data_IF_092379392665
#
_entry.id   IF_092379392665
#
_cell.length_a   1.000
_cell.length_b   1.000
_cell.length_c   1.000
_cell.angle_alpha   90.00
_cell.angle_beta   90.00
_cell.angle_gamma   90.00
#
_symmetry.space_group_name_H-M   'P 1'
#
loop_
_entity.id
_entity.type
_entity.pdbx_description
1 polymer ?
#
# COMPACT_ATOMS: atom_id res chain seq x y z
N UNK A 1 -11.31 0.16 -4.91
CA UNK A 1 -11.98 1.23 -5.04
C UNK A 1 -13.07 1.06 -3.90
N UNK A 2 -12.82 2.62 -2.94
CA UNK A 2 -13.97 2.56 -1.73
C UNK A 2 -14.24 4.17 -1.65
N UNK A 3 -15.19 3.88 -0.92
CA UNK A 3 -16.29 5.01 -0.94
C UNK A 3 -16.11 5.73 0.54
N UNK A 4 -15.55 7.09 0.18
CA UNK A 4 -14.92 8.18 1.22
C UNK A 4 -16.17 9.48 1.06
N UNK A 5 -16.32 9.49 2.76
CA UNK A 5 -17.04 10.55 2.86
C UNK A 5 -16.21 11.41 3.58
N UNK A 6 -16.21 12.30 2.82
CA UNK A 6 -15.09 14.02 3.09
C UNK A 6 -15.87 14.91 3.98
N UNK A 7 -15.77 14.93 5.20
CA UNK A 7 -16.42 16.02 6.01
C UNK A 7 -15.28 17.55 6.21
N UNK A 8 -15.37 18.86 5.42
CA UNK A 8 -15.28 19.43 5.55
C UNK A 8 -15.46 20.83 6.41
N UNK A 9 -14.30 21.38 7.54
CA UNK A 9 -14.89 22.36 8.20
C UNK A 9 -14.00 23.84 8.31
N UNK A 10 -14.49 24.82 9.11
CA UNK A 10 -14.12 26.25 8.21
C UNK A 10 -12.89 26.35 8.92
N UNK A 11 -11.90 26.09 8.43
CA UNK A 11 -10.22 26.58 8.49
C UNK A 11 -9.83 26.81 6.91
N UNK A 12 -8.81 27.62 7.05
CA UNK A 12 -7.80 27.81 5.47
C UNK A 12 -7.55 27.08 4.99
N UNK A 13 -7.32 26.18 5.40
CA UNK A 13 -6.78 24.50 4.97
C UNK A 13 -7.69 24.15 4.24
N UNK A 14 -9.02 24.25 4.19
CA UNK A 14 -10.20 23.66 3.24
C UNK A 14 -9.44 23.63 1.43
N UNK A 15 -8.80 24.56 1.49
CA UNK A 15 -8.22 23.98 -0.22
C UNK A 15 -7.52 22.63 -0.45
N UNK A 16 -6.86 22.45 0.87
CA UNK A 16 -6.01 21.22 0.92
C UNK A 16 -6.61 19.72 0.94
N UNK A 17 -8.18 20.02 1.73
CA UNK A 17 -8.86 19.22 1.54
C UNK A 17 -9.94 18.87 -0.25
N UNK A 18 -9.80 19.51 -0.73
CA UNK A 18 -9.96 19.80 -2.16
C UNK A 18 -8.88 18.73 -3.23
N UNK A 19 -7.81 19.29 -2.79
CA UNK A 19 -6.42 18.51 -3.48
C UNK A 19 -6.43 17.57 -2.88
N UNK A 20 -6.96 16.81 -1.64
CA UNK A 20 -6.92 15.27 -1.24
C UNK A 20 -8.20 14.30 -1.84
N UNK A 21 -9.34 15.38 -2.04
CA UNK A 21 -10.33 14.93 -2.88
C UNK A 21 -10.08 14.13 -4.12
N UNK A 22 -9.25 15.55 -4.42
CA UNK A 22 -8.81 14.88 -6.83
C UNK A 22 -8.38 13.84 -6.26
N UNK A 23 -6.91 13.58 -5.76
CA UNK A 23 -5.81 12.42 -5.25
C UNK A 23 -7.05 11.43 -5.19
N UNK A 24 -8.22 11.45 -4.32
CA UNK A 24 -9.02 10.38 -4.30
C UNK A 24 -9.49 9.65 -5.31
N UNK A 25 -10.22 10.67 -5.83
CA UNK A 25 -10.85 10.43 -7.17
C UNK A 25 -9.91 9.83 -8.34
N UNK A 26 -9.27 10.06 -8.53
CA UNK A 26 -7.61 9.71 -9.11
C UNK A 26 -7.07 8.32 -8.94
N UNK A 27 -7.11 8.11 -7.68
CA UNK A 27 -7.15 6.43 -7.22
C UNK A 27 -7.77 5.75 -7.26
N UNK A 28 -9.17 6.22 -7.83
CA UNK A 28 -10.21 5.11 -7.66
C UNK A 28 -11.33 5.20 -6.80
N UNK A 29 -11.15 6.02 -5.77
CA UNK A 29 -11.56 6.16 -5.08
C UNK A 29 -13.14 6.64 -5.01
N UNK A 30 -14.67 6.63 -4.92
CA UNK A 30 -16.09 6.63 -4.75
C UNK A 30 -16.33 7.84 -3.68
N UNK A 31 -16.06 9.08 -4.21
CA UNK A 31 -15.76 10.58 -3.04
C UNK A 31 -17.42 11.28 -2.93
N UNK A 32 -17.89 11.58 -1.53
CA UNK A 32 -18.68 12.24 -1.15
C UNK A 32 -18.47 13.63 -0.02
N UNK A 33 -19.04 14.69 -0.37
CA UNK A 33 -18.43 15.58 0.34
C UNK A 33 -19.45 16.50 1.64
N UNK A 34 -19.38 16.83 2.37
CA UNK A 34 -20.08 17.84 3.36
C UNK A 34 -19.17 18.65 4.19
N UNK A 35 -19.75 19.81 3.79
CA UNK A 35 -19.46 20.86 4.53
C UNK A 35 -20.15 21.47 5.58
N UNK A 36 -19.10 21.98 6.71
CA UNK A 36 -19.86 22.71 7.95
C UNK A 36 -20.49 24.43 6.79
N UNK A 37 -21.04 25.11 7.62
CA UNK A 37 -21.64 26.27 6.47
C UNK A 37 -20.30 27.58 6.38
N UNK A 38 -19.35 27.67 7.27
CA UNK A 38 -18.20 28.18 7.70
C UNK A 38 -17.11 27.60 6.45
N UNK A 39 -16.57 26.20 6.27
CA UNK A 39 -16.11 25.87 5.48
C UNK A 39 -16.47 26.55 3.86
N UNK A 40 -17.52 26.78 3.66
CA UNK A 40 -18.32 26.68 2.45
C UNK A 40 -18.12 27.86 2.19
N UNK A 41 -17.96 28.95 2.93
CA UNK A 41 -16.88 31.00 2.78
C UNK A 41 -15.99 30.78 2.10
N UNK A 42 -15.21 29.30 2.52
CA UNK A 42 -13.41 29.40 2.27
C UNK A 42 -13.15 28.82 0.90
N UNK A 43 -13.94 27.66 1.15
CA UNK A 43 -14.06 26.45 -0.35
C UNK A 43 -15.34 26.44 -1.27
N UNK A 44 -15.97 26.99 -1.89
CA UNK A 44 -17.75 26.86 -2.12
C UNK A 44 -18.21 25.30 -3.27
N UNK A 45 -18.95 24.77 -2.86
CA UNK A 45 -19.47 23.67 -3.05
C UNK A 45 -19.22 22.93 -4.82
N UNK A 46 -19.51 24.02 -5.47
CA UNK A 46 -18.98 23.51 -6.60
C UNK A 46 -17.88 22.95 -7.65
N UNK A 47 -16.81 23.61 -6.30
CA UNK A 47 -15.69 23.67 -6.57
C UNK A 47 -15.47 21.59 -6.01
N UNK A 48 -15.91 21.41 -4.60
CA UNK A 48 -15.67 19.81 -4.63
C UNK A 48 -16.55 19.20 -5.78
N UNK A 49 -18.00 19.64 -5.94
CA UNK A 49 -18.86 19.51 -7.03
C UNK A 49 -17.76 18.52 -8.17
N UNK A 50 -17.47 19.61 -8.98
CA UNK A 50 -16.85 19.69 -9.77
C UNK A 50 -15.60 18.57 -10.06
N UNK A 51 -14.88 18.23 -9.08
CA UNK A 51 -13.84 17.25 -8.48
C UNK A 51 -14.46 15.68 -8.47
N UNK A 52 -15.50 15.30 -7.89
CA UNK A 52 -16.20 14.10 -7.42
C UNK A 52 -17.18 14.06 -8.13
N UNK A 53 -17.58 14.63 -8.91
CA UNK A 53 -18.55 14.84 -9.97
C UNK A 53 -20.43 14.64 -8.93
N UNK A 54 -20.26 14.64 -7.50
CA UNK A 54 -21.43 14.33 -6.89
C UNK A 54 -21.79 15.56 -6.20
N UNK A 55 -22.94 15.91 -5.43
CA UNK A 55 -23.58 16.78 -4.60
C UNK A 55 -22.53 17.07 -3.51
N UNK A 56 -22.89 18.50 -3.60
CA UNK A 56 -22.14 18.33 -2.14
C UNK A 56 -23.38 19.00 -0.99
N UNK A 57 -23.24 18.47 0.56
CA UNK A 57 -24.14 18.88 1.33
C UNK A 57 -23.70 19.72 2.34
N UNK A 58 -24.58 20.84 3.17
CA UNK A 58 -24.06 21.83 3.84
C UNK A 58 -25.05 21.80 5.82
N UNK A 59 -26.07 21.23 4.98
CA UNK A 59 -27.32 21.07 5.82
C UNK A 59 -27.94 19.89 5.96
N UNK A 60 -28.44 19.27 7.26
CA UNK A 60 -28.88 17.96 7.17
C UNK A 60 -30.23 18.25 6.79
N UNK A 61 -30.99 19.17 6.53
CA UNK A 61 -32.23 19.21 6.05
C UNK A 61 -32.21 19.44 4.78
N UNK A 62 -31.37 19.64 3.90
CA UNK A 62 -30.90 19.32 2.55
C UNK A 62 -31.13 18.35 1.48
N UNK A 63 -32.30 18.34 0.82
CA UNK A 63 -32.72 17.54 -0.03
C UNK A 63 -30.82 16.90 -0.45
N UNK A 64 -30.69 15.29 -1.28
CA UNK A 64 -29.50 14.62 -1.56
C UNK A 64 -29.75 14.62 -3.24
N UNK A 65 -29.47 15.25 -3.82
CA UNK A 65 -30.20 14.80 -5.30
C UNK A 65 -29.74 12.90 -5.47
N UNK A 66 -28.55 12.95 -4.98
CA UNK A 66 -27.64 11.39 -5.24
C UNK A 66 -28.27 10.70 -4.29
N UNK A 67 -29.25 10.98 -3.54
CA UNK A 67 -30.05 9.73 -2.17
C UNK A 67 -29.28 9.24 -1.41
N UNK A 68 -28.11 9.58 -1.02
CA UNK A 68 -26.97 8.86 -0.55
C UNK A 68 -26.28 8.10 -1.15
N UNK A 69 -26.24 7.95 -2.73
CA UNK A 69 -25.26 7.28 -3.29
C UNK A 69 -23.76 8.28 -3.36
N UNK A 70 -22.84 7.24 -3.74
CA UNK A 70 -21.93 7.45 -4.27
C UNK A 70 -21.15 7.53 -5.91
N UNK A 71 -20.57 8.17 -6.08
CA UNK A 71 -20.01 8.20 -7.82
C UNK A 71 -20.14 6.81 -8.03
N UNK A 72 -20.98 6.22 -9.15
CA UNK A 72 -20.77 5.14 -9.87
C UNK A 72 -21.70 4.31 -8.96
N UNK A 73 -22.74 4.02 -8.03
CA UNK A 73 -23.38 3.72 -7.94
C UNK A 73 -25.63 4.09 -8.68
N UNK A 74 -26.05 3.45 -8.45
CA UNK A 74 -27.50 3.46 -8.92
C UNK A 74 -27.79 3.88 -7.73
N UNK A 75 -28.55 4.72 -8.30
CA UNK A 75 -29.89 5.72 -7.20
C UNK A 75 -30.69 4.90 -6.73
N UNK A 76 -31.08 4.74 -5.32
CA UNK A 76 -32.09 4.34 -4.41
C UNK A 76 -33.68 4.54 -5.28
N UNK A 77 -34.25 4.08 -4.70
CA UNK A 77 -35.70 3.98 -5.36
C UNK A 77 -36.38 5.39 -4.54
N UNK A 78 -36.10 5.36 -3.31
CA UNK A 78 -36.78 6.37 -2.40
C UNK A 78 -35.41 7.11 -1.93
N UNK A 79 -36.03 8.48 -1.34
CA UNK A 79 -34.96 9.15 -1.02
C UNK A 79 -34.70 8.81 0.74
N UNK A 80 -33.24 8.35 1.21
CA UNK A 80 -33.53 8.23 2.67
C UNK A 80 -32.89 9.36 3.44
N UNK A 81 -32.89 9.42 4.68
CA UNK A 81 -32.59 10.56 5.45
C UNK A 81 -31.23 10.64 5.06
N UNK A 82 -30.57 11.62 4.40
CA UNK A 82 -29.42 12.09 3.54
C UNK A 82 -28.12 11.88 4.65
N UNK A 83 -27.94 12.33 5.64
CA UNK A 83 -26.48 12.44 6.57
C UNK A 83 -26.78 10.49 6.96
N UNK A 84 -27.70 10.01 7.19
CA UNK A 84 -27.75 8.76 7.46
C UNK A 84 -27.10 8.06 6.63
N UNK A 85 -27.95 8.00 5.36
CA UNK A 85 -27.47 7.32 3.85
C UNK A 85 -26.00 7.35 3.57
N UNK A 86 -25.55 8.59 4.14
CA UNK A 86 -24.03 8.93 3.37
C UNK A 86 -23.33 8.40 4.15
N UNK A 87 -23.52 8.41 5.47
CA UNK A 87 -22.45 7.68 6.52
C UNK A 87 -22.66 6.47 6.33
N UNK A 88 -23.74 5.60 6.39
CA UNK A 88 -23.91 4.27 6.58
C UNK A 88 -23.04 3.07 5.08
N UNK A 89 -23.10 4.16 4.08
CA UNK A 89 -22.58 3.41 2.73
C UNK A 89 -21.17 3.81 2.99
N UNK A 90 -20.95 4.73 3.68
CA UNK A 90 -18.97 4.70 3.84
C UNK A 90 -18.92 3.82 4.18
N UNK A 91 -17.10 3.42 3.50
CA UNK A 91 -16.22 2.54 3.88
C UNK A 91 -15.29 3.06 4.85
N UNK A 92 -15.06 4.84 4.69
CA UNK A 92 -14.14 5.51 5.84
C UNK A 92 -15.03 7.12 5.80
N UNK A 93 -14.54 7.72 6.90
CA UNK A 93 -15.08 9.09 7.31
C UNK A 93 -14.15 9.48 7.29
N UNK A 94 -13.58 10.49 6.49
CA UNK A 94 -12.58 11.53 6.53
C UNK A 94 -12.97 12.73 7.05
N UNK A 95 -12.74 13.21 8.06
CA UNK A 95 -13.12 14.75 8.61
C UNK A 95 -11.46 15.93 8.23
N UNK A 96 -11.90 16.70 7.10
CA UNK A 96 -10.62 17.18 7.04
C UNK A 96 -10.48 18.99 6.52
N UNK A 97 -10.28 19.83 6.65
CA UNK A 97 -9.97 20.01 8.28
C UNK A 97 -10.25 20.02 9.00
N UNK A 98 -10.16 19.17 10.44
CA UNK A 98 -10.71 19.32 11.60
C UNK A 98 -10.49 20.37 12.24
N UNK A 99 -11.27 21.66 12.87
CA UNK A 99 -10.56 22.80 13.37
C UNK A 99 -10.95 22.39 15.37
N UNK A 100 -10.26 23.08 16.02
CA UNK A 100 -10.39 22.87 17.27
C UNK A 100 -12.27 22.95 17.81
N UNK A 101 -12.90 23.87 17.19
CA UNK A 101 -14.04 23.89 17.17
C UNK A 101 -14.95 22.50 17.03
N UNK A 102 -14.29 22.06 16.05
CA UNK A 102 -14.90 20.88 15.41
C UNK A 102 -14.38 19.35 16.29
N UNK A 103 -13.50 19.68 16.76
CA UNK A 103 -12.69 18.70 17.54
C UNK A 103 -13.52 19.08 19.05
N UNK A 104 -13.68 19.53 19.59
CA UNK A 104 -14.50 20.15 20.77
C UNK A 104 -15.78 19.30 20.39
N UNK A 105 -16.26 19.79 19.57
CA UNK A 105 -17.60 19.25 19.39
C UNK A 105 -17.96 17.36 19.03
N UNK A 106 -16.77 16.88 18.55
CA UNK A 106 -16.89 15.43 17.82
C UNK A 106 -16.35 14.53 19.63
N UNK A 107 -16.04 15.48 20.00
CA UNK A 107 -15.11 14.98 21.14
C UNK A 107 -15.97 14.49 22.55
N UNK A 108 -17.02 15.62 22.38
CA UNK A 108 -18.15 15.99 23.53
C UNK A 108 -19.71 15.49 23.39
N UNK A 109 -19.44 14.84 21.67
CA UNK A 109 -20.59 14.29 21.15
C UNK A 109 -22.11 15.18 20.99
N UNK A 110 -21.39 16.62 19.85
CA UNK A 110 -22.13 17.74 19.47
C UNK A 110 -22.68 17.49 18.21
N UNK A 111 -23.91 17.44 18.07
CA UNK A 111 -24.18 17.05 16.66
C UNK A 111 -25.28 18.01 15.91
N UNK A 112 -24.51 19.44 16.11
CA UNK A 112 -24.83 20.83 15.44
C UNK A 112 -25.07 20.96 14.33
N UNK A 113 -23.97 20.44 13.46
CA UNK A 113 -23.77 20.51 11.88
C UNK A 113 -23.62 19.27 11.38
N UNK A 114 -23.93 18.95 9.70
CA UNK A 114 -23.97 17.88 9.08
C UNK A 114 -22.99 16.88 9.46
N UNK A 115 -21.44 17.72 9.34
CA UNK A 115 -19.96 17.03 9.94
C UNK A 115 -20.26 16.36 11.16
N UNK A 116 -20.71 16.89 12.17
CA UNK A 116 -20.70 16.87 13.57
C UNK A 116 -21.87 15.73 13.79
N UNK A 117 -22.82 15.66 13.30
CA UNK A 117 -24.10 14.32 13.14
C UNK A 117 -23.63 13.32 12.07
N UNK A 118 -22.84 13.44 11.60
CA UNK A 118 -22.50 12.31 10.44
C UNK A 118 -21.59 11.51 10.92
N UNK A 119 -20.85 12.20 12.21
CA UNK A 119 -20.04 11.49 12.92
C UNK A 119 -19.92 10.78 14.15
N UNK A 120 -21.28 11.28 14.67
CA UNK A 120 -21.92 10.58 15.68
C UNK A 120 -22.59 9.45 15.45
N UNK A 121 -23.16 9.50 13.94
CA UNK A 121 -23.63 8.18 13.29
C UNK A 121 -22.79 7.61 12.62
N UNK A 122 -21.76 7.40 12.50
CA UNK A 122 -20.87 6.84 11.81
C UNK A 122 -20.28 5.26 12.38
N UNK A 123 -21.49 4.02 11.44
CA UNK A 123 -20.37 3.14 11.80
C UNK A 123 -19.26 2.40 11.10
N UNK A 124 -18.82 3.23 9.97
CA UNK A 124 -17.57 3.06 9.68
C UNK A 124 -16.35 3.62 10.47
N UNK A 125 -15.38 3.53 10.24
CA UNK A 125 -13.62 3.98 10.30
C UNK A 125 -14.08 5.76 10.39
N UNK A 126 -13.45 6.07 11.54
CA UNK A 126 -13.94 7.93 11.60
C UNK A 126 -11.96 8.40 11.76
N UNK A 127 -11.65 9.49 10.99
CA UNK A 127 -10.35 9.87 10.77
C UNK A 127 -10.28 11.28 10.77
N UNK A 128 -9.51 12.11 11.81
CA UNK A 128 -10.00 13.64 11.92
C UNK A 128 -8.49 14.66 11.73
N UNK A 129 -8.25 14.96 10.53
CA UNK A 129 -7.27 15.25 10.75
C UNK A 129 -7.30 16.86 10.78
N UNK A 130 -6.53 17.36 12.21
CA UNK A 130 -6.20 18.65 13.24
C UNK A 130 -5.99 19.97 11.83
N UNK A 131 -6.21 21.46 11.61
CA UNK A 131 -5.84 22.33 11.28
C UNK A 131 -6.06 23.75 11.94
N UNK A 132 -5.10 24.30 12.70
CA UNK A 132 -5.31 25.35 13.38
C UNK A 132 -4.11 25.79 13.66
N UNK A 133 -4.03 27.43 14.60
CA UNK A 133 -2.85 27.92 14.54
C UNK A 133 -1.91 27.11 15.93
N UNK A 134 -0.84 27.46 15.93
CA UNK A 134 0.10 26.26 16.69
C UNK A 134 -0.37 26.53 18.06
N UNK A 135 -0.80 27.63 19.18
CA UNK A 135 -1.04 28.06 20.16
C UNK A 135 -2.43 27.61 20.28
N UNK A 136 -3.43 27.31 19.98
CA UNK A 136 -4.47 26.49 19.72
C UNK A 136 -4.42 24.87 19.82
N UNK A 137 -3.13 24.31 19.02
CA UNK A 137 -3.24 23.08 18.56
C UNK A 137 -2.36 22.58 19.99
N UNK A 138 -1.34 23.36 20.77
CA UNK A 138 -0.99 23.27 21.89
C UNK A 138 -1.37 23.58 22.84
N UNK A 139 -2.97 24.15 23.12
CA UNK A 139 -3.83 24.55 24.26
C UNK A 139 -4.61 23.04 24.94
N UNK A 140 -4.39 22.80 25.82
CA UNK A 140 -4.60 21.71 26.93
C UNK A 140 -5.96 20.91 26.40
N UNK A 141 -6.91 21.83 26.23
CA UNK A 141 -7.78 21.73 26.07
C UNK A 141 -7.92 21.15 24.85
N UNK A 142 -7.18 21.55 23.66
CA UNK A 142 -7.42 20.92 22.21
C UNK A 142 -6.85 19.30 22.68
N UNK A 143 -6.07 19.23 23.26
CA UNK A 143 -4.99 18.02 23.60
C UNK A 143 -5.52 16.89 23.81
N UNK A 144 -6.62 17.36 25.55
CA UNK A 144 -7.45 16.59 25.76
C UNK A 144 -8.65 16.13 25.12
N UNK A 145 -9.18 16.77 24.12
CA UNK A 145 -10.38 16.70 23.12
C UNK A 145 -9.38 15.69 22.01
N UNK A 146 -8.17 15.77 21.87
CA UNK A 146 -7.67 14.56 20.83
C UNK A 146 -7.38 13.58 21.61
N UNK A 147 -7.04 13.24 22.77
CA UNK A 147 -6.88 12.14 23.43
C UNK A 147 -8.39 11.56 24.12
N UNK A 148 -9.30 11.95 23.79
CA UNK A 148 -10.35 11.35 23.84
C UNK A 148 -10.88 11.23 22.73
N UNK A 149 -10.99 11.60 21.85
CA UNK A 149 -11.27 11.36 19.97
C UNK A 149 -10.36 9.90 19.99
N UNK A 150 -8.98 10.12 20.26
CA UNK A 150 -8.24 8.32 20.48
C UNK A 150 -8.78 7.18 20.99
N UNK A 151 -8.80 7.84 22.55
CA UNK A 151 -9.73 6.40 23.22
C UNK A 151 -10.88 6.66 22.80
N UNK A 152 -11.77 7.09 21.83
CA UNK A 152 -13.01 6.60 21.41
C UNK A 152 -12.91 5.81 20.23
N UNK A 153 -11.81 5.55 19.63
CA UNK A 153 -11.26 4.71 18.59
C UNK A 153 -10.91 5.79 16.97
N UNK A 154 -11.34 7.15 17.15
CA UNK A 154 -11.72 8.00 16.22
C UNK A 154 -9.87 8.33 15.97
N UNK A 155 -9.48 8.14 14.26
CA UNK A 155 -7.94 7.88 14.34
C UNK A 155 -7.78 9.77 13.74
N UNK A 156 -6.65 9.89 14.68
CA UNK A 156 -5.68 11.66 14.47
C UNK A 156 -4.62 11.54 13.57
N UNK A 157 -5.09 12.19 12.67
CA UNK A 157 -3.75 12.14 11.77
C UNK A 157 -3.40 13.26 12.10
N UNK A 158 -1.80 13.24 12.46
CA UNK A 158 -0.94 14.37 13.11
C UNK A 158 -1.26 15.43 11.71
N UNK A 159 -1.08 16.84 12.38
CA UNK A 159 -0.89 17.85 12.07
C UNK A 159 0.68 17.93 11.41
N UNK A 160 1.13 18.49 10.24
CA UNK A 160 2.52 19.25 9.95
C UNK A 160 3.08 20.21 10.85
N UNK A 161 4.30 20.36 10.80
CA UNK A 161 4.64 21.79 11.29
C UNK A 161 5.21 22.26 10.45
N UNK A 162 5.86 23.95 10.82
CA UNK A 162 5.77 24.55 9.55
C UNK A 162 5.17 26.18 9.88
N UNK A 163 5.43 26.62 8.26
CA UNK A 163 4.60 28.63 8.29
C UNK A 163 3.36 27.81 7.98
N UNK A 164 2.56 28.74 9.38
CA UNK A 164 0.71 28.58 9.04
C UNK A 164 0.49 29.42 8.46
N UNK A 165 -0.75 29.99 8.64
CA UNK A 165 -1.22 30.91 7.53
C UNK A 165 -1.66 32.41 8.09
N UNK A 166 -1.02 32.61 9.29
CA UNK A 166 -0.80 33.66 10.22
C UNK A 166 0.49 34.45 9.58
N UNK A 167 0.62 35.24 9.01
CA UNK A 167 2.28 36.03 8.69
C UNK A 167 3.38 36.11 9.81
N UNK A 168 4.01 35.19 9.72
CA UNK A 168 5.57 34.68 10.56
C UNK A 168 5.31 34.02 11.62
N UNK A 169 4.20 33.00 11.78
CA UNK A 169 3.86 32.05 12.50
C UNK A 169 4.40 30.53 11.81
N UNK A 170 5.17 30.23 13.01
CA UNK A 170 5.76 28.99 12.86
C UNK A 170 5.28 28.08 13.64
N UNK A 171 5.11 26.50 13.52
CA UNK A 171 4.92 25.72 14.39
C UNK A 171 4.24 24.41 13.83
N UNK A 172 3.85 23.86 14.88
CA UNK A 172 2.74 22.56 14.56
C UNK A 172 1.69 23.06 14.18
N UNK A 173 0.52 22.39 14.08
CA UNK A 173 -0.85 22.96 13.65
C UNK A 173 -1.37 22.87 11.75
N UNK A 174 -0.60 23.09 10.89
CA UNK A 174 -0.84 22.80 9.68
C UNK A 174 -1.30 21.42 9.01
N UNK A 175 -2.18 21.75 8.25
CA UNK A 175 -3.32 20.38 8.16
C UNK A 175 -2.02 19.61 7.39
N UNK A 176 -2.21 18.15 7.58
CA UNK A 176 -1.52 17.31 7.13
C UNK A 176 -1.24 17.37 5.33
N UNK A 177 -0.18 16.90 4.33
CA UNK A 177 -0.10 16.86 2.98
C UNK A 177 -1.64 16.20 2.49
N UNK A 178 -1.98 16.27 1.30
CA UNK A 178 -3.36 15.54 0.67
C UNK A 178 -2.81 14.43 0.36
N UNK A 179 -1.43 13.87 0.20
CA UNK A 179 -0.94 12.83 -0.26
C UNK A 179 -0.82 11.89 1.09
N UNK A 180 -0.49 12.56 2.08
CA UNK A 180 -0.41 12.05 3.38
C UNK A 180 -1.87 11.68 4.15
N UNK A 181 -2.73 12.55 4.02
CA UNK A 181 -4.32 12.15 4.60
C UNK A 181 -4.63 11.00 3.59
N UNK A 182 -3.95 11.09 2.18
CA UNK A 182 -4.94 9.60 2.01
C UNK A 182 -4.35 8.42 1.76
N UNK A 183 -2.91 8.68 2.05
CA UNK A 183 -2.45 7.71 2.52
C UNK A 183 -2.86 6.73 3.68
N UNK A 184 -3.05 7.81 5.02
CA UNK A 184 -3.62 7.36 6.18
C UNK A 184 -5.06 6.81 6.17
N UNK A 185 -5.81 7.57 5.29
CA UNK A 185 -7.46 6.90 5.05
C UNK A 185 -7.21 5.33 4.17
N UNK A 186 -6.22 5.38 2.81
CA UNK A 186 -6.03 3.89 2.68
C UNK A 186 -5.48 2.64 4.01
N UNK A 187 -4.56 3.04 4.52
CA UNK A 187 -4.31 2.32 5.46
C UNK A 187 -5.51 1.75 6.80
N UNK A 188 -6.35 2.86 6.95
CA UNK A 188 -7.37 2.00 7.53
C UNK A 188 -8.45 1.51 7.25
N UNK A 189 -8.55 1.89 5.32
CA UNK A 189 -9.55 0.89 5.07
C UNK A 189 -8.77 -0.74 4.52
N UNK A 190 -7.69 -1.03 4.90
CA UNK A 190 -6.95 -1.83 4.45
C UNK A 190 -7.54 -2.55 5.64
N UNK A 191 -7.98 -3.85 5.45
CA UNK A 191 -8.06 -5.17 6.67
C UNK A 191 -6.59 -5.63 6.66
N UNK A 192 -6.32 -6.22 8.28
CA UNK A 192 -4.76 -6.28 8.57
C UNK A 192 -5.44 -8.20 8.41
N UNK A 193 -5.26 -8.72 6.78
CA UNK A 193 -5.45 -9.43 6.10
C UNK A 193 -4.03 -10.74 6.42
N UNK A 194 -3.38 -10.08 6.22
CA UNK A 194 -1.91 -10.97 6.87
C UNK A 194 -1.81 -10.56 8.32
N UNK A 195 -2.20 -10.07 9.38
CA UNK A 195 -1.76 -10.56 10.76
C UNK A 195 -1.67 -11.75 10.96
N UNK A 196 -0.34 -11.92 11.55
CA UNK A 196 0.16 -12.67 12.16
C UNK A 196 0.86 -13.71 11.37
N UNK A 197 0.98 -13.60 10.13
CA UNK A 197 1.86 -13.96 8.56
C UNK A 197 3.66 -13.56 8.84
N UNK A 198 4.26 -14.07 8.73
CA UNK A 198 5.68 -13.37 8.14
C UNK A 198 5.93 -13.56 6.92
N UNK A 199 6.11 -12.72 6.23
CA UNK A 199 6.69 -12.24 4.49
C UNK A 199 7.48 -12.18 4.50
N UNK A 200 8.64 -12.79 4.06
CA UNK A 200 10.05 -12.52 3.08
C UNK A 200 10.21 -11.64 1.60
N UNK A 201 10.49 -10.82 1.70
CA UNK A 201 10.73 -10.28 0.56
C UNK A 201 12.16 -10.40 0.38
N UNK A 202 12.59 -10.49 -0.93
CA UNK A 202 13.48 -10.20 -1.59
C UNK A 202 13.87 -9.15 -2.12
N UNK A 203 14.78 -7.72 -2.51
CA UNK A 203 14.65 -6.33 -3.29
C UNK A 203 15.96 -6.63 -3.89
N UNK A 204 16.12 -5.49 -5.02
CA UNK A 204 17.54 -4.91 -5.30
C UNK A 204 17.80 -6.07 -6.49
N UNK A 205 19.07 -5.66 -6.85
CA UNK A 205 19.84 -6.59 -7.96
C UNK A 205 21.31 -7.01 -7.66
N UNK A 206 21.67 -8.58 -7.21
CA UNK A 206 22.76 -8.63 -6.58
C UNK A 206 24.19 -8.08 -7.98
N UNK A 207 25.46 -8.13 -7.18
CA UNK A 207 26.64 -7.91 -8.02
C UNK A 207 28.05 -8.86 -8.08
N UNK A 208 28.05 -9.21 -8.78
CA UNK A 208 29.02 -10.07 -8.36
C UNK A 208 30.46 -9.89 -9.15
N UNK A 209 31.07 -9.51 -7.69
CA UNK A 209 32.65 -8.98 -8.30
C UNK A 209 33.43 -9.63 -9.24
N UNK A 210 33.97 -8.64 -10.03
CA UNK A 210 35.08 -8.47 -11.16
C UNK A 210 36.39 -8.47 -10.14
N UNK A 211 36.55 -7.32 -9.51
CA UNK A 211 37.32 -7.01 -9.06
C UNK A 211 37.33 -6.08 -7.59
N UNK A 212 37.78 -5.55 -6.33
CA UNK A 212 37.44 -4.06 -5.50
C UNK A 212 36.53 -3.20 -6.19
N UNK A 213 36.23 -3.06 -7.60
CA UNK A 213 35.49 -1.77 -7.91
C UNK A 213 34.92 -2.05 -9.12
N UNK A 214 34.90 -2.94 -9.87
CA UNK A 214 33.91 -3.77 -10.99
C UNK A 214 33.11 -4.76 -10.54
N UNK A 215 31.56 -4.96 -11.01
CA UNK A 215 31.14 -5.81 -10.83
C UNK A 215 30.14 -6.36 -11.94
N UNK A 216 29.39 -7.52 -12.28
CA UNK A 216 28.99 -7.97 -13.12
C UNK A 216 27.10 -8.21 -12.14
N UNK A 217 26.32 -7.87 -13.17
CA UNK A 217 24.84 -7.68 -11.86
C UNK A 217 23.43 -7.26 -13.06
N UNK A 218 22.70 -7.69 -12.61
CA UNK A 218 21.34 -7.07 -13.36
C UNK A 218 20.89 -5.58 -12.56
N UNK A 219 20.09 -5.09 -13.73
CA UNK A 219 19.75 -3.33 -13.31
C UNK A 219 18.81 -4.12 -12.73
N UNK A 220 18.68 -3.23 -11.36
CA UNK A 220 17.32 -3.45 -10.15
C UNK A 220 17.31 -2.18 -9.34
N UNK A 221 16.46 -1.52 -9.46
CA UNK A 221 16.21 -0.45 -8.55
C UNK A 221 15.75 -0.86 -6.95
N UNK A 222 15.35 -2.13 -6.61
CA UNK A 222 14.59 -2.31 -5.97
C UNK A 222 13.45 -1.98 -5.74
N UNK A 223 12.57 -1.14 -6.47
CA UNK A 223 11.54 -0.27 -5.80
C UNK A 223 10.40 -1.32 -5.98
N UNK A 224 10.11 -2.53 -6.56
CA UNK A 224 9.07 -3.47 -6.85
C UNK A 224 9.04 -4.24 -5.27
N UNK A 225 10.12 -4.63 -4.69
CA UNK A 225 10.43 -5.47 -3.38
C UNK A 225 9.82 -4.64 -2.83
N UNK A 226 10.25 -3.20 -2.74
CA UNK A 226 10.08 -2.36 -1.37
C UNK A 226 8.76 -2.37 -1.62
N UNK A 227 7.79 -1.66 -2.57
CA UNK A 227 6.76 -1.76 -2.63
C UNK A 227 5.45 -2.95 -1.90
N UNK A 228 6.39 -4.18 -2.49
CA UNK A 228 5.98 -5.58 -1.78
C UNK A 228 5.64 -5.30 -0.34
N UNK A 229 6.70 -4.81 0.36
CA UNK A 229 7.18 -5.16 1.58
C UNK A 229 6.18 -4.44 2.39
N UNK A 230 6.20 -2.97 1.86
CA UNK A 230 4.89 -1.90 2.68
C UNK A 230 3.78 -2.09 2.49
N UNK A 231 3.12 -2.93 0.95
CA UNK A 231 1.65 -3.36 1.18
C UNK A 231 1.48 -4.73 2.44
N UNK A 232 2.63 -5.79 2.49
CA UNK A 232 2.13 -6.33 3.17
C UNK A 232 2.54 -6.31 4.64
N UNK A 233 3.28 -5.05 5.28
CA UNK A 233 3.24 -4.58 6.28
C UNK A 233 2.14 -3.99 6.22
N UNK A 234 1.80 -3.37 4.97
CA UNK A 234 0.09 -2.39 5.59
C UNK A 234 -0.89 -3.42 6.16
N UNK A 235 -1.25 -4.66 5.41
CA UNK A 235 -1.75 -5.45 5.57
C UNK A 235 -1.39 -6.44 6.91
N UNK A 236 -0.54 -5.87 7.91
CA UNK A 236 -0.62 -6.59 9.31
C UNK A 236 0.70 -7.42 9.21
N UNK A 237 1.20 -8.00 7.86
CA UNK A 237 2.53 -8.97 8.39
C UNK A 237 3.51 -8.60 8.81
N UNK A 238 4.20 -9.42 9.62
CA UNK A 238 5.73 -9.20 10.26
C UNK A 238 6.76 -9.45 9.12
N UNK A 239 7.60 -8.28 8.48
CA UNK A 239 7.90 -8.21 7.25
C UNK A 239 9.81 -8.59 7.39
N UNK A 240 10.14 -9.13 6.87
CA UNK A 240 11.67 -9.42 6.57
C UNK A 240 12.08 -9.41 4.94
N UNK A 241 13.08 -8.09 5.19
CA UNK A 241 13.62 -7.95 3.85
C UNK A 241 15.14 -8.43 3.40
N UNK A 242 15.40 -9.10 2.54
CA UNK A 242 16.90 -9.37 1.86
C UNK A 242 16.89 -8.47 0.90
N UNK A 243 17.91 -7.69 1.14
CA UNK A 243 18.05 -5.97 0.09
C UNK A 243 19.55 -6.07 -0.62
N UNK A 244 19.63 -6.62 -1.95
CA UNK A 244 20.47 -6.83 -2.58
C UNK A 244 21.21 -5.24 -3.18
N UNK A 245 22.04 -4.32 -2.45
CA UNK A 245 22.69 -3.31 -3.39
C UNK A 245 21.83 -2.17 -3.67
N UNK A 246 20.88 -1.92 -2.12
CA UNK A 246 19.52 -0.83 -2.67
C UNK A 246 19.69 0.13 -1.19
N UNK A 247 19.26 1.41 -1.52
CA UNK A 247 19.49 2.32 -0.33
C UNK A 247 18.06 3.32 -0.24
N UNK A 248 17.09 2.27 -1.12
CA UNK A 248 15.68 2.54 -0.33
C UNK A 248 15.14 3.01 0.97
N UNK A 249 13.80 3.26 1.36
CA UNK A 249 13.86 3.11 3.20
C UNK A 249 12.89 2.51 3.17
N UNK A 250 13.38 1.57 4.20
CA UNK A 250 12.56 -0.25 4.04
C UNK A 250 10.87 1.05 5.03
N UNK A 251 10.24 -0.46 4.92
CA UNK A 251 8.91 0.06 5.74
C UNK A 251 9.44 0.29 7.20
N UNK A 252 8.42 1.17 7.92
CA UNK A 252 8.44 1.01 9.19
C UNK A 252 8.17 -0.58 10.10
N UNK A 253 8.90 -0.52 10.85
CA UNK A 253 8.69 -2.30 11.87
C UNK A 253 9.53 -3.02 10.74
N UNK A 254 9.94 -3.51 9.58
CA UNK A 254 10.77 -4.00 8.77
C UNK A 254 11.87 -4.44 8.95
N UNK A 255 12.25 -5.99 9.73
CA UNK A 255 13.60 -6.26 9.54
C UNK A 255 14.05 -6.53 8.38
N UNK A 256 15.73 -5.71 7.92
CA UNK A 256 16.14 -5.33 6.87
C UNK A 256 17.84 -6.30 6.86
N UNK A 257 18.08 -7.22 6.13
CA UNK A 257 19.14 -8.27 6.06
C UNK A 257 19.45 -7.08 4.30
N UNK A 258 21.02 -6.67 4.94
CA UNK A 258 21.79 -6.14 3.40
C UNK A 258 22.61 -7.10 2.69
N UNK A 259 22.49 -7.77 1.65
CA UNK A 259 23.26 -8.35 0.93
C UNK A 259 24.04 -7.91 -0.14
N UNK A 260 24.63 -8.35 -1.33
CA UNK A 260 25.72 -7.76 -1.56
C UNK A 260 25.34 -8.75 -3.31
N UNK A 261 25.89 -10.23 -3.23
CA UNK A 261 26.19 -11.27 -4.11
C UNK A 261 25.15 -12.16 -3.95
N UNK A 262 24.76 -13.15 -4.84
CA UNK A 262 23.75 -13.99 -5.29
C UNK A 262 24.10 -15.04 -4.23
N UNK A 263 25.44 -15.07 -3.50
CA UNK A 263 25.71 -16.27 -2.62
C UNK A 263 25.30 -15.61 -1.60
N UNK A 264 25.12 -14.46 -1.04
CA UNK A 264 25.00 -14.46 0.28
C UNK A 264 23.05 -14.45 0.36
N UNK A 265 22.69 -13.71 -0.81
CA UNK A 265 20.99 -13.78 -1.22
C UNK A 265 20.70 -14.88 -0.41
N UNK A 266 21.22 -15.94 -1.19
CA UNK A 266 20.94 -17.46 -1.04
C UNK A 266 20.56 -17.77 0.29
N UNK A 267 22.09 -18.08 0.67
CA UNK A 267 22.29 -17.99 2.33
C UNK A 267 21.28 -17.14 3.17
N UNK A 268 21.16 -15.84 2.88
CA UNK A 268 20.19 -15.52 3.67
C UNK A 268 18.69 -16.09 3.73
N UNK A 269 18.54 -16.17 2.29
CA UNK A 269 16.61 -16.65 2.26
C UNK A 269 16.89 -17.99 2.55
N UNK A 270 17.59 -18.90 2.48
CA UNK A 270 18.12 -20.24 3.29
C UNK A 270 17.72 -20.22 4.46
N UNK A 271 18.30 -19.33 5.46
CA UNK A 271 18.88 -19.08 6.99
C UNK A 271 16.68 -18.52 7.41
N UNK A 272 16.48 -17.56 6.62
CA UNK A 272 14.93 -16.84 7.28
C UNK A 272 14.05 -17.70 6.84
N UNK A 273 13.89 -18.70 5.50
CA UNK A 273 12.70 -19.76 4.85
C UNK A 273 12.28 -20.17 5.89
N UNK A 274 12.96 -20.82 7.10
CA UNK A 274 11.80 -21.56 7.44
C UNK A 274 11.18 -21.09 8.47
N UNK A 275 11.49 -20.35 8.73
CA UNK A 275 10.52 -19.07 10.05
C UNK A 275 9.03 -18.30 9.60
N UNK A 276 8.84 -18.00 7.91
CA UNK A 276 8.56 -17.49 7.11
C UNK A 276 7.16 -18.20 6.52
N UNK A 277 6.01 -16.99 6.15
CA UNK A 277 4.85 -17.94 6.05
C UNK A 277 4.94 -17.94 4.32
N UNK A 278 5.09 -16.82 4.12
CA UNK A 278 5.48 -16.38 2.22
C UNK A 278 6.80 -16.09 1.80
N UNK A 279 7.02 -16.13 0.82
CA UNK A 279 8.08 -15.54 0.02
C UNK A 279 7.89 -14.62 -1.00
N UNK A 280 7.96 -13.75 -0.86
CA UNK A 280 8.26 -12.84 -2.38
C UNK A 280 9.96 -12.25 -2.97
N UNK A 281 9.85 -13.41 -4.28
CA UNK A 281 11.36 -13.18 -4.96
C UNK A 281 11.42 -12.18 -5.67
N UNK A 282 11.50 -10.63 -5.44
CA UNK A 282 11.41 -10.31 -6.48
C UNK A 282 12.98 -9.22 -6.61
N UNK A 283 14.00 -10.22 -6.35
CA UNK A 283 15.14 -9.87 -6.01
C UNK A 283 15.55 -10.01 -7.84
N UNK A 284 16.68 -9.18 -8.69
CA UNK A 284 17.10 -9.61 -9.72
C UNK A 284 18.76 -10.39 -9.64
N UNK A 285 17.99 -11.68 -9.52
CA UNK A 285 19.59 -12.41 -8.96
C UNK A 285 20.63 -12.30 -10.50
N UNK A 286 22.00 -12.18 -10.14
CA UNK A 286 22.58 -12.57 -11.62
C UNK A 286 22.65 -14.04 -11.66
N UNK A 287 22.78 -14.34 -13.01
CA UNK A 287 22.51 -15.98 -13.48
C UNK A 287 23.98 -16.17 -13.95
N UNK A 288 25.09 -15.00 -13.91
CA UNK A 288 26.20 -15.68 -14.26
C UNK A 288 26.98 -14.85 -13.41
N UNK A 289 28.69 -15.33 -12.38
CA UNK A 289 29.53 -14.55 -11.91
C UNK A 289 30.95 -14.78 -12.14
N UNK A 290 31.39 -13.93 -12.43
CA UNK A 290 32.98 -14.34 -12.50
C UNK A 290 33.60 -14.88 -11.71
N UNK A 291 34.41 -16.67 -13.14
CA UNK A 291 34.97 -17.51 -11.83
C UNK A 291 35.84 -17.25 -11.21
N UNK A 292 37.09 -16.05 -11.49
CA UNK A 292 38.00 -15.22 -10.74
C UNK A 292 37.61 -14.07 -10.54
N UNK A 293 37.04 -14.35 -9.54
CA UNK A 293 37.06 -12.67 -8.49
C UNK A 293 38.64 -12.22 -8.21
N UNK A 294 39.11 -11.18 -8.21
CA UNK A 294 40.26 -10.49 -7.68
C UNK A 294 39.83 -9.27 -6.73
N UNK A 295 40.46 -10.02 -5.31
CA UNK A 295 40.28 -8.85 -4.18
C UNK A 295 41.16 -7.17 -4.77
N UNK A 296 41.99 -7.08 -5.59
CA UNK A 296 42.49 -5.76 -5.77
C UNK A 296 42.27 -5.25 -7.53
N UNK A 297 42.43 -3.95 -7.59
CA UNK A 297 41.62 -3.55 -8.30
C UNK A 297 42.80 -3.51 -9.63
N UNK A 298 41.92 -4.61 -10.54
CA UNK A 298 42.63 -4.63 -12.02
C UNK A 298 43.17 -3.52 -12.85
N UNK A 299 44.56 -3.27 -13.09
CA UNK A 299 45.07 -2.31 -13.37
C UNK A 299 45.18 -2.10 -14.83
N UNK A 300 45.36 -1.12 -15.59
CA UNK A 300 45.46 -0.51 -17.31
C UNK A 300 46.57 -1.53 -17.51
N UNK A 301 47.64 -0.90 -17.13
CA UNK A 301 48.64 -1.86 -17.37
C UNK A 301 49.24 -3.18 -17.63
N UNK A 302 48.39 -3.77 -16.92
CA UNK A 302 48.07 -5.11 -17.07
C UNK A 302 47.22 -6.19 -18.43
N UNK A 303 46.69 -4.77 -19.32
CA UNK A 303 46.15 -5.01 -20.35
C UNK A 303 44.41 -5.30 -20.14
N UNK A 304 43.39 -5.50 -21.33
CA UNK A 304 42.37 -6.29 -21.25
C UNK A 304 42.38 -7.44 -20.30
N UNK A 305 41.30 -6.97 -19.18
CA UNK A 305 41.04 -8.45 -18.29
C UNK A 305 40.13 -9.04 -19.57
N UNK A 306 40.36 -10.66 -19.38
CA UNK A 306 39.72 -11.89 -19.98
C UNK A 306 38.71 -11.91 -18.72
N UNK A 307 37.41 -11.79 -18.41
CA UNK A 307 36.44 -11.77 -17.92
C UNK A 307 35.38 -13.58 -18.27
N UNK A 308 35.94 -14.29 -17.34
CA UNK A 308 35.48 -15.77 -17.43
C UNK A 308 34.46 -15.71 -16.45
N UNK A 309 33.04 -16.02 -17.51
CA UNK A 309 32.07 -16.25 -16.00
C UNK A 309 31.44 -17.58 -16.47
N UNK A 310 31.50 -18.18 -14.73
CA UNK A 310 30.29 -19.30 -14.45
C UNK A 310 29.16 -18.99 -13.59
N UNK A 311 27.99 -20.09 -14.24
CA UNK A 311 26.88 -20.09 -13.81
C UNK A 311 26.55 -19.87 -11.85
N UNK A 312 25.69 -18.90 -11.92
CA UNK A 312 25.12 -18.86 -10.55
C UNK A 312 24.53 -19.79 -9.96
N UNK A 313 23.80 -20.14 -8.42
CA UNK A 313 22.62 -20.83 -7.84
C UNK A 313 21.37 -20.52 -8.19
N UNK A 314 20.62 -21.47 -8.95
CA UNK A 314 19.07 -20.70 -9.10
C UNK A 314 18.90 -20.71 -7.80
N UNK A 315 19.04 -19.54 -6.93
CA UNK A 315 18.27 -20.00 -5.81
C UNK A 315 16.49 -19.69 -5.47
N UNK A 316 15.29 -19.38 -6.34
CA UNK A 316 14.32 -19.68 -6.17
C UNK A 316 13.93 -21.41 -5.96
N UNK A 317 14.89 -21.96 -7.10
CA UNK A 317 14.23 -23.07 -7.07
C UNK A 317 14.95 -24.05 -6.02
N UNK A 318 15.72 -24.37 -5.20
CA UNK A 318 16.62 -24.43 -4.32
C UNK A 318 16.52 -23.57 -2.96
N UNK A 319 15.26 -22.45 -2.81
CA UNK A 319 13.97 -22.49 -2.01
C UNK A 319 12.83 -22.95 -2.10
N UNK A 320 12.32 -23.48 -3.21
CA UNK A 320 10.73 -24.14 -3.41
C UNK A 320 11.87 -25.82 -3.08
N UNK A 321 13.01 -26.09 -3.34
CA UNK A 321 12.77 -27.52 -2.85
C UNK A 321 12.42 -27.36 -1.38
N UNK A 322 13.25 -26.86 -0.67
CA UNK A 322 13.34 -26.81 0.95
C UNK A 322 11.85 -26.50 1.96
N UNK A 323 10.97 -25.65 1.16
CA UNK A 323 9.80 -25.40 1.69
C UNK A 323 8.90 -26.36 2.16
N UNK A 324 8.16 -25.86 3.20
CA UNK A 324 6.78 -26.12 3.86
C UNK A 324 6.22 -26.42 2.93
N UNK A 325 4.82 -27.23 2.94
CA UNK A 325 3.77 -26.90 2.34
C UNK A 325 2.54 -26.17 2.39
N UNK A 326 2.87 -25.74 3.70
CA UNK A 326 1.95 -24.27 4.07
C UNK A 326 2.19 -22.89 3.25
N UNK A 327 3.99 -22.94 3.01
CA UNK A 327 4.19 -21.47 3.02
C UNK A 327 3.67 -21.21 1.12
N UNK A 328 3.84 -19.81 0.90
CA UNK A 328 3.30 -19.65 -0.41
C UNK A 328 4.53 -19.25 -0.58
N UNK A 329 5.01 -18.90 -2.20
CA UNK A 329 6.37 -19.17 -2.57
C UNK A 329 6.17 -18.13 -4.19
N UNK A 330 6.09 -16.82 -4.12
CA UNK A 330 5.77 -16.02 -5.37
C UNK A 330 7.18 -15.77 -6.00
N UNK A 331 7.38 -16.10 -7.53
CA UNK A 331 8.54 -15.59 -8.44
C UNK A 331 8.04 -14.57 -9.54
N UNK A 332 8.56 -13.52 -9.70
CA UNK A 332 9.03 -12.53 -10.61
C UNK A 332 9.82 -12.97 -11.49
N UNK A 333 9.18 -12.93 -12.95
CA UNK A 333 9.93 -12.99 -14.09
C UNK A 333 9.97 -11.65 -14.89
N UNK A 334 10.86 -11.23 -15.16
CA UNK A 334 11.14 -10.01 -16.10
C UNK A 334 11.90 -10.72 -17.82
N UNK A 335 10.57 -10.87 -18.30
CA UNK A 335 10.89 -11.36 -19.98
C UNK A 335 10.56 -10.34 -21.27
N UNK A 336 11.20 -10.89 -22.43
CA UNK A 336 11.14 -10.14 -23.52
C UNK A 336 10.13 -10.03 -24.76
N UNK A 337 9.10 -9.22 -25.10
CA UNK A 337 8.82 -9.74 -26.03
C UNK A 337 7.32 -10.97 -26.33
N UNK A 338 6.96 -11.64 -27.52
CA UNK A 338 6.03 -12.56 -27.61
C UNK A 338 6.37 -13.84 -26.71
N UNK A 339 5.23 -14.51 -25.99
CA UNK A 339 5.41 -15.69 -25.57
C UNK A 339 6.15 -15.46 -23.75
N UNK A 340 6.19 -14.01 -23.07
CA UNK A 340 6.36 -14.38 -22.39
C UNK A 340 5.44 -14.84 -20.78
N UNK A 341 4.47 -14.93 -21.02
CA UNK A 341 3.54 -15.75 -20.30
C UNK A 341 3.78 -17.15 -20.52
N UNK A 342 3.58 -17.97 -21.60
CA UNK A 342 4.14 -19.11 -21.91
C UNK A 342 5.45 -19.95 -21.56
N UNK A 343 6.56 -18.49 -21.35
CA UNK A 343 7.73 -19.07 -20.24
C UNK A 343 7.88 -18.74 -18.85
N UNK A 344 6.91 -18.18 -18.77
CA UNK A 344 6.90 -18.20 -17.41
C UNK A 344 5.94 -18.73 -16.75
N UNK A 345 4.63 -19.36 -17.68
CA UNK A 345 4.12 -20.24 -16.89
C UNK A 345 5.29 -21.53 -16.95
N UNK A 346 6.14 -21.93 -17.88
CA UNK A 346 6.92 -23.35 -17.59
C UNK A 346 7.93 -23.24 -16.88
N UNK A 347 8.46 -21.53 -15.90
CA UNK A 347 8.73 -21.54 -15.11
C UNK A 347 7.76 -21.74 -13.54
N UNK A 348 6.69 -21.41 -13.44
CA UNK A 348 5.96 -21.63 -12.39
C UNK A 348 5.89 -23.03 -12.31
N UNK A 349 5.31 -24.20 -12.93
CA UNK A 349 5.31 -25.75 -12.99
C UNK A 349 6.52 -25.98 -12.63
N UNK A 350 8.08 -26.05 -13.38
CA UNK A 350 9.13 -26.13 -12.80
C UNK A 350 9.90 -26.04 -11.73
N UNK A 351 9.96 -24.43 -11.27
CA UNK A 351 10.03 -24.26 -10.16
C UNK A 351 8.56 -24.57 -8.61
N UNK A 352 7.72 -25.09 -9.35
CA UNK A 352 6.86 -25.39 -8.44
C UNK A 352 6.42 -24.47 -7.33
N UNK A 353 6.23 -23.22 -8.30
CA UNK A 353 5.64 -21.83 -7.38
C UNK A 353 4.32 -21.59 -7.00
N UNK A 354 3.62 -21.05 -6.32
CA UNK A 354 2.05 -20.58 -6.11
C UNK A 354 1.82 -19.34 -6.93
N UNK A 355 2.75 -18.46 -7.35
CA UNK A 355 2.49 -17.82 -8.45
C UNK A 355 3.99 -17.11 -8.88
N UNK A 356 3.50 -16.48 -10.56
CA UNK A 356 4.65 -15.88 -10.80
C UNK A 356 4.13 -14.68 -11.50
N UNK A 357 4.81 -13.97 -10.85
CA UNK A 357 4.02 -11.99 -11.43
C UNK A 357 5.27 -11.83 -13.45
N UNK A 358 4.66 -11.68 -14.02
CA UNK A 358 5.48 -11.56 -15.41
C UNK A 358 5.34 -10.53 -15.98
N UNK A 359 6.45 -8.85 -16.09
CA UNK A 359 6.61 -8.27 -16.79
C UNK A 359 7.48 -8.41 -17.96
N UNK A 360 6.57 -7.60 -19.19
CA UNK A 360 7.44 -7.53 -20.19
C UNK A 360 8.27 -6.26 -19.91
N UNK A 361 9.67 -6.34 -20.16
CA UNK A 361 10.43 -5.84 -20.33
C UNK A 361 10.65 -4.60 -21.90
N UNK A 362 10.49 -5.01 -22.96
CA UNK A 362 10.12 -4.61 -24.07
C UNK A 362 9.46 -3.15 -24.16
N UNK A 363 8.67 -3.20 -23.54
CA UNK A 363 7.47 -2.22 -23.50
C UNK A 363 8.27 -0.61 -22.89
N UNK A 364 8.30 0.66 -23.46
CA UNK A 364 8.56 1.81 -23.30
C UNK A 364 7.92 2.48 -22.03
N UNK A 365 8.98 2.61 -21.34
CA UNK A 365 8.60 3.45 -19.77
C UNK A 365 8.60 2.18 -18.92
N UNK A 366 7.86 1.03 -18.98
CA UNK A 366 8.23 -0.01 -17.86
C UNK A 366 9.65 -0.99 -18.06
N UNK A 367 9.79 -1.16 -16.53
CA UNK A 367 11.09 -2.12 -16.41
C UNK A 367 12.08 -1.46 -14.81
N UNK A 368 13.32 -1.52 -15.00
CA UNK A 368 13.56 -2.02 -13.01
C UNK A 368 13.66 -0.70 -13.09
N UNK A 369 14.08 0.61 -13.39
CA UNK A 369 13.78 1.58 -13.12
C UNK A 369 13.03 2.84 -12.89
N UNK A 370 12.00 2.38 -13.90
CA UNK A 370 10.32 2.88 -13.50
C UNK A 370 9.69 3.06 -12.42
N UNK A 371 9.08 3.71 -12.27
CA UNK A 371 7.90 3.68 -11.19
C UNK A 371 6.64 3.11 -11.58
N UNK A 372 7.05 2.87 -12.54
CA UNK A 372 5.40 2.22 -13.52
C UNK A 372 5.64 0.87 -13.60
N UNK A 373 4.80 0.12 -13.90
CA UNK A 373 4.89 -1.22 -14.58
C UNK A 373 3.71 -1.99 -14.95
N UNK A 374 3.91 -3.11 -15.33
CA UNK A 374 2.59 -3.86 -16.37
C UNK A 374 2.85 -4.77 -16.20
N UNK A 375 1.77 -5.96 -15.46
CA UNK A 375 1.83 -7.48 -15.27
C UNK A 375 0.82 -7.98 -15.47
N UNK A 376 1.33 -9.71 -15.85
CA UNK A 376 0.56 -10.85 -15.76
C UNK A 376 1.02 -11.18 -14.70
N UNK A 377 -0.20 -11.83 -13.83
CA UNK A 377 0.03 -12.49 -12.55
C UNK A 377 -0.93 -14.41 -13.07
N UNK A 378 0.09 -15.25 -12.82
CA UNK A 378 0.16 -16.81 -12.82
C UNK A 378 0.22 -16.98 -11.91
N UNK A 379 -0.95 -18.32 -11.63
CA UNK A 379 -0.98 -18.93 -10.62
C UNK A 379 -0.95 -20.46 -10.69
N UNK A 380 -0.74 -21.38 -9.93
CA UNK A 380 -0.33 -22.45 -9.67
C UNK A 380 -2.06 -23.59 -10.27
N UNK A 381 -3.42 -23.03 -9.65
CA UNK A 381 -4.64 -23.38 -9.86
C UNK A 381 -5.00 -22.81 -11.78
N UNK A 382 -4.16 -22.35 -12.29
CA UNK A 382 -4.15 -21.62 -13.33
C UNK A 382 -5.01 -20.62 -13.89
N UNK A 383 -5.18 -19.42 -12.18
CA UNK A 383 -6.01 -18.19 -12.66
C UNK A 383 -4.47 -17.48 -13.29
N UNK A 384 -5.30 -16.47 -14.06
CA UNK A 384 -4.67 -15.51 -14.73
C UNK A 384 -5.15 -14.00 -14.34
N UNK A 385 -4.18 -13.33 -13.93
CA UNK A 385 -4.48 -11.58 -13.88
C UNK A 385 -4.34 -10.93 -14.64
N UNK A 386 -4.21 -10.10 -15.64
CA UNK A 386 -3.85 -8.49 -15.82
C UNK A 386 -3.65 -7.86 -15.48
N UNK A 387 -2.86 -7.03 -14.82
CA UNK A 387 -2.55 -5.49 -14.20
C UNK A 387 -1.89 -4.47 -15.34
N UNK A 388 -3.05 -4.35 -15.89
CA UNK A 388 -2.29 -2.97 -16.81
C UNK A 388 -1.48 -1.67 -15.96
N UNK A 389 -0.68 -1.20 -17.23
CA UNK A 389 0.39 -0.28 -16.55
C UNK A 389 -0.08 0.70 -15.20
N UNK A 390 0.34 0.59 -14.41
CA UNK A 390 0.33 1.28 -12.84
C UNK A 390 1.46 1.68 -12.14
N UNK A 391 1.25 2.03 -11.11
CA UNK A 391 2.59 2.23 -10.22
C UNK A 391 2.52 1.42 -9.59
N UNK A 392 3.89 1.00 -9.20
CA UNK A 392 4.63 -0.07 -8.31
C UNK A 392 3.51 -0.42 -7.10
N UNK A 393 3.07 0.49 -6.71
CA UNK A 393 2.23 0.04 -5.00
C UNK A 393 1.14 -0.26 -5.54
N UNK A 394 0.04 0.12 -6.42
CA UNK A 394 -0.17 -0.60 -7.21
C UNK A 394 -0.68 -2.06 -7.58
N UNK A 395 0.59 -2.32 -8.62
CA UNK A 395 1.15 -4.00 -8.52
C UNK A 395 0.94 -4.83 -7.32
N UNK A 396 1.98 -3.94 -6.56
CA UNK A 396 2.28 -4.86 -4.77
C UNK A 396 0.93 -4.83 -4.60
N UNK A 397 0.06 -4.18 -4.03
CA UNK A 397 -1.49 -4.79 -4.24
C UNK A 397 -2.09 -5.32 -4.63
N UNK A 398 -2.34 -5.81 -5.81
CA UNK A 398 -2.91 -7.29 -6.57
C UNK A 398 -1.78 -8.31 -6.77
N UNK A 399 -0.52 -8.26 -6.31
CA UNK A 399 0.51 -9.52 -5.72
C UNK A 399 -0.12 -9.84 -4.38
N UNK A 400 0.08 -8.79 -3.73
CA UNK A 400 -0.96 -9.62 -2.15
C UNK A 400 -2.46 -9.82 -2.22
N UNK A 401 -2.91 -9.17 -3.46
CA UNK A 401 -4.49 -9.86 -3.06
C UNK A 401 -4.43 -11.58 -3.54
N UNK A 402 -3.42 -11.84 -4.36
CA UNK A 402 -3.58 -13.00 -5.03
C UNK A 402 -2.73 -13.74 -3.78
N UNK A 403 -1.82 -13.19 -3.57
CA UNK A 403 -0.93 -14.33 -2.22
C UNK A 403 -2.15 -14.25 -1.16
N UNK A 404 -3.24 -13.57 -0.70
CA UNK A 404 -4.49 -14.17 0.06
C UNK A 404 -5.28 -14.70 -0.42
N UNK A 405 -5.69 -15.09 -1.91
CA UNK A 405 -6.61 -15.58 -2.45
C UNK A 405 -6.09 -16.57 -2.49
N UNK A 406 -4.62 -17.54 -2.47
CA UNK A 406 -3.95 -18.74 -3.03
C UNK A 406 -3.87 -18.95 -1.14
N UNK A 407 -3.69 -18.31 -0.21
CA UNK A 407 -4.19 -18.58 1.21
C UNK A 407 -5.39 -19.32 2.14
N UNK A 408 -6.19 -18.40 1.42
CA UNK A 408 -7.81 -18.46 2.50
C UNK A 408 -8.38 -20.04 1.44
N UNK A 409 -7.93 -20.28 -0.03
CA UNK A 409 -8.30 -21.55 -0.34
C UNK A 409 -7.53 -22.81 -0.34
N UNK A 410 -6.42 -23.11 0.49
CA UNK A 410 -6.11 -23.38 1.20
C UNK A 410 -6.44 -24.15 2.56
N UNK A 411 -6.27 -22.56 3.02
CA UNK A 411 -6.88 -23.50 4.58
C UNK A 411 -8.96 -23.79 4.65
N UNK A 412 -9.09 -23.32 3.58
CA UNK A 412 -10.48 -24.05 3.21
C UNK A 412 -10.77 -25.38 2.54
N UNK A 413 -9.21 -26.01 2.28
CA UNK A 413 -9.51 -27.15 1.41
C UNK A 413 -8.89 -28.27 2.71
N UNK A 414 -7.59 -27.08 3.65
CA UNK A 414 -7.50 -28.25 4.94
C UNK A 414 -8.80 -29.03 5.87
N UNK A 415 -9.78 -28.09 6.54
CA UNK A 415 -10.71 -27.68 6.63
C UNK A 415 -11.71 -28.75 6.86
N UNK A 416 -11.91 -29.06 5.30
CA UNK A 416 -12.82 -30.14 4.73
C UNK A 416 -12.43 -31.64 5.36
N UNK A 417 -10.99 -31.59 4.73
CA UNK A 417 -9.93 -32.98 5.13
C UNK A 417 -9.83 -33.21 6.70
N UNK A 418 -10.41 -32.43 7.52
CA UNK A 418 -10.52 -32.48 9.24
C UNK A 418 -12.48 -33.00 9.56
N UNK A 419 -12.87 -32.54 8.79
CA UNK A 419 -14.12 -32.88 9.01
C UNK A 419 -15.12 -34.01 8.61
N UNK A 420 -14.20 -34.79 7.92
CA UNK A 420 -14.34 -36.58 7.78
C UNK A 420 -13.98 -37.53 8.17
N UNK A 421 -13.57 -37.05 9.70
CA UNK A 421 -14.03 -38.43 10.61
C UNK A 421 -15.25 -38.85 11.31
N UNK A 422 -15.48 -39.75 10.68
CA UNK A 422 -16.88 -40.41 11.12
C UNK A 422 -16.30 -40.80 12.49
N UNK A 423 -17.60 -40.65 13.75
CA UNK A 423 -17.24 -41.42 14.70
C UNK A 423 -17.39 -43.30 14.29
N UNK A 424 -16.47 -44.06 14.70
CA UNK A 424 -17.55 -45.21 14.40
C UNK A 424 -17.84 -45.80 15.70
N UNK A 425 -19.11 -46.68 15.16
CA UNK A 425 -20.20 -47.14 16.29
C UNK A 425 -19.77 -48.40 16.84
N UNK A 426 -19.30 -48.06 18.49
CA UNK A 426 -19.31 -49.04 19.42
C UNK A 426 -21.28 -49.39 19.62
#
# INVERSE_FOLDING_TARGET
MARLLLGVSGGIAAYKALEAARLAVKRGHAVRVIQTPASERLVGRASFEGITGAPVLTSEFEPDPARGSYPGEALPERAPISHLALVERADLYLIAPATANTLAKLAHGHADTLVSTAALAAACPVAVAPAMNNRMYLNAATQANLELLRARGITVIPPGEGELASHGEHGIGRLAEPADLLEACEALLTRPSLEGLRVLVTAGGTREPIDSVRYVGNRSSGRMGFALAREAARRGAEVTMIAANVSLEPPPGAKVIAVKTAAELAEACRRELPAVDVLLMSAAVADFRPAGAVAAKLKKEDGVPKVELERTEDVLSALAELRRADQTLVGFAAEHGTGAVDRARGKLERKRLDAVVVNDIAAAGIGFESYDNEVTILTADGAERHVPRARKERIAQAVIDEVERIRTARGRTDGTRAGTRSPARV
#
